data_IF_579091782700
#
_entry.id   IF_579091782700
#
_cell.length_a   1.000
_cell.length_b   1.000
_cell.length_c   1.000
_cell.angle_alpha   90.00
_cell.angle_beta   90.00
_cell.angle_gamma   90.00
#
_symmetry.space_group_name_H-M   'P 1'
#
loop_
_entity.id
_entity.type
_entity.pdbx_description
1 polymer ?
#
# COMPACT_ATOMS: atom_id res chain seq x y z
N UNK A 1 32.10 7.22 -35.34
CA UNK A 1 32.74 6.45 -34.26
C UNK A 1 32.47 4.90 -34.32
N UNK A 2 33.19 4.39 -34.32
CA UNK A 2 32.84 2.82 -34.34
C UNK A 2 31.91 2.13 -33.16
N UNK A 3 31.06 1.40 -33.41
CA UNK A 3 30.57 0.82 -32.46
C UNK A 3 31.55 -0.15 -31.53
N UNK A 4 31.17 -0.21 -30.25
CA UNK A 4 32.05 -1.27 -29.45
C UNK A 4 31.23 -2.23 -29.46
N UNK A 5 31.71 -3.47 -29.49
CA UNK A 5 30.84 -4.84 -29.21
C UNK A 5 30.42 -5.07 -27.83
N UNK A 6 30.36 -4.50 -26.94
CA UNK A 6 29.79 -4.77 -26.19
C UNK A 6 28.64 -3.46 -25.44
N UNK A 7 27.61 -2.74 -26.44
CA UNK A 7 26.61 -2.01 -26.05
C UNK A 7 25.32 -2.52 -26.50
N UNK A 8 24.61 -3.88 -25.10
CA UNK A 8 23.74 -4.24 -24.73
C UNK A 8 22.71 -2.90 -24.66
N UNK A 9 22.65 -1.73 -24.59
CA UNK A 9 21.88 -0.93 -24.42
C UNK A 9 21.34 -1.02 -25.36
N UNK A 10 19.64 -1.43 -25.09
CA UNK A 10 18.22 -1.37 -25.45
C UNK A 10 17.88 0.65 -25.88
N UNK A 11 17.34 0.51 -26.70
CA UNK A 11 16.74 1.67 -27.07
C UNK A 11 15.70 2.48 -25.93
N UNK A 12 15.03 1.37 -25.29
CA UNK A 12 14.22 1.55 -23.96
C UNK A 12 15.29 2.20 -23.39
N UNK A 13 16.16 1.72 -22.51
CA UNK A 13 17.04 1.77 -21.70
C UNK A 13 17.56 3.32 -21.58
N UNK A 14 17.48 4.07 -22.63
CA UNK A 14 18.16 6.00 -23.01
C UNK A 14 16.62 6.36 -22.61
N UNK A 15 15.48 5.78 -22.47
CA UNK A 15 14.58 6.44 -22.16
C UNK A 15 14.13 6.03 -20.93
N UNK A 16 14.15 5.41 -20.51
CA UNK A 16 13.88 5.41 -18.78
C UNK A 16 14.97 5.94 -17.97
N UNK A 17 14.02 7.20 -17.36
CA UNK A 17 14.81 8.51 -16.31
C UNK A 17 15.87 7.86 -15.68
N UNK A 18 15.10 6.28 -14.59
CA UNK A 18 16.15 5.90 -14.09
C UNK A 18 17.55 5.31 -14.19
N UNK A 19 17.76 4.94 -15.21
CA UNK A 19 18.91 4.85 -15.83
C UNK A 19 19.26 5.94 -16.62
N UNK A 20 18.84 6.61 -17.12
CA UNK A 20 19.70 8.24 -17.71
C UNK A 20 20.70 8.69 -16.36
N UNK A 21 21.66 9.46 -16.52
CA UNK A 21 22.52 10.48 -15.95
C UNK A 21 21.75 11.87 -15.45
N UNK A 22 21.31 11.85 -14.48
CA UNK A 22 20.37 13.22 -14.32
C UNK A 22 21.83 14.33 -14.76
N UNK A 23 21.29 15.67 -14.82
CA UNK A 23 22.10 16.88 -14.94
C UNK A 23 22.66 17.35 -13.81
N UNK A 24 23.61 17.88 -13.62
CA UNK A 24 24.40 18.14 -12.37
C UNK A 24 23.70 19.80 -11.80
N UNK A 25 22.98 19.31 -10.78
CA UNK A 25 21.85 20.77 -10.36
C UNK A 25 20.63 20.51 -10.35
N UNK A 26 20.26 19.57 -10.83
CA UNK A 26 18.59 19.30 -11.19
C UNK A 26 18.11 17.97 -10.65
N UNK A 27 17.29 18.28 -10.13
CA UNK A 27 16.31 16.87 -9.91
C UNK A 27 16.05 15.77 -10.31
N UNK A 28 16.04 14.66 -10.14
CA UNK A 28 15.27 13.63 -10.92
C UNK A 28 14.17 13.63 -11.59
N UNK A 29 13.60 13.68 -12.91
CA UNK A 29 12.29 14.01 -12.80
C UNK A 29 11.58 12.85 -11.82
N UNK A 30 10.34 12.78 -11.87
CA UNK A 30 8.96 12.52 -11.34
C UNK A 30 9.01 11.20 -12.38
N UNK A 31 8.57 10.42 -11.41
CA UNK A 31 8.26 8.80 -12.47
C UNK A 31 6.63 8.52 -12.49
N UNK A 32 5.86 9.75 -11.47
CA UNK A 32 4.50 9.64 -11.05
C UNK A 32 3.79 11.08 -12.01
N UNK A 33 2.63 10.64 -12.30
CA UNK A 33 1.40 12.17 -12.78
C UNK A 33 1.77 13.00 -11.20
N UNK A 34 2.18 14.16 -11.82
CA UNK A 34 2.42 15.06 -10.94
C UNK A 34 0.78 15.86 -10.88
N UNK A 35 0.25 16.27 -9.43
CA UNK A 35 -0.37 17.32 -9.60
C UNK A 35 -0.27 18.74 -10.06
N UNK A 36 -1.48 19.31 -11.21
CA UNK A 36 -1.34 20.51 -11.73
C UNK A 36 -0.06 21.84 -11.36
N UNK A 37 0.22 22.37 -12.11
CA UNK A 37 1.48 23.43 -11.16
C UNK A 37 0.72 24.42 -10.45
N UNK A 38 -0.89 24.86 -10.27
CA UNK A 38 -1.16 25.45 -9.40
C UNK A 38 -1.52 25.18 -7.93
N UNK A 39 -1.13 23.59 -8.47
CA UNK A 39 -1.37 22.47 -7.14
C UNK A 39 -0.17 22.91 -6.02
N UNK A 40 -0.87 23.31 -5.04
CA UNK A 40 0.04 24.05 -3.26
C UNK A 40 0.69 22.24 -2.50
N UNK A 41 1.35 21.90 -3.14
CA UNK A 41 1.68 20.79 -1.18
C UNK A 41 1.76 21.18 -0.22
N UNK A 42 1.46 20.71 0.50
CA UNK A 42 1.84 20.67 2.42
C UNK A 42 0.14 20.95 2.72
N UNK A 43 0.37 20.82 4.12
CA UNK A 43 -1.01 20.77 5.13
C UNK A 43 -1.38 22.11 5.03
N UNK A 44 -3.11 22.18 4.57
CA UNK A 44 -3.77 23.58 4.73
C UNK A 44 -4.14 23.81 5.98
N UNK A 45 -3.89 24.53 6.79
CA UNK A 45 -4.42 24.91 8.08
C UNK A 45 -5.68 25.42 7.78
N UNK A 46 -7.13 25.04 8.08
CA UNK A 46 -8.14 25.77 7.98
C UNK A 46 -8.19 26.70 9.30
N UNK A 47 -8.22 27.87 8.68
CA UNK A 47 -8.73 29.01 9.50
C UNK A 47 -9.54 28.87 10.27
N UNK A 48 -9.78 28.36 11.09
CA UNK A 48 -11.60 28.02 11.52
C UNK A 48 -12.80 28.77 11.57
N UNK A 49 -13.32 29.08 12.33
CA UNK A 49 -14.42 29.80 12.49
C UNK A 49 -14.10 30.58 12.83
N UNK A 50 -13.98 32.09 13.09
CA UNK A 50 -13.64 33.29 14.14
C UNK A 50 -14.30 33.10 15.58
N UNK A 51 -13.38 33.47 16.66
CA UNK A 51 -13.51 33.54 18.25
C UNK A 51 -15.59 33.77 17.99
N UNK A 52 -15.92 34.97 17.75
CA UNK A 52 -16.75 35.20 17.60
C UNK A 52 -18.22 34.37 17.08
N UNK A 53 -17.69 33.80 15.88
CA UNK A 53 -18.69 33.01 15.57
C UNK A 53 -19.04 31.68 16.39
N UNK A 54 -17.57 31.02 16.57
CA UNK A 54 -17.78 30.09 17.55
C UNK A 54 -19.00 29.99 18.98
N UNK A 55 -18.73 31.22 19.64
CA UNK A 55 -19.70 31.77 20.60
C UNK A 55 -21.64 31.62 19.66
N UNK A 56 -21.40 32.69 18.55
CA UNK A 56 -22.40 32.88 18.20
C UNK A 56 -23.17 31.06 17.53
N UNK A 57 -22.83 30.47 16.83
CA UNK A 57 -22.72 29.69 16.25
C UNK A 57 -22.69 28.18 17.45
N UNK A 58 -22.63 27.97 18.18
CA UNK A 58 -22.17 26.88 19.53
C UNK A 58 -23.20 25.61 19.05
N UNK A 59 -25.08 26.19 18.77
CA UNK A 59 -25.55 24.96 18.39
C UNK A 59 -25.68 24.08 17.41
N UNK A 60 -25.04 25.04 16.31
CA UNK A 60 -24.65 24.52 15.27
C UNK A 60 -23.01 24.38 14.88
N UNK A 61 -22.18 24.28 15.42
CA UNK A 61 -20.73 23.56 16.15
C UNK A 61 -21.48 22.06 15.91
N UNK A 62 -21.57 21.39 14.76
CA UNK A 62 -21.88 19.90 14.61
C UNK A 62 -20.62 19.59 16.06
N UNK A 63 -20.13 19.51 17.25
CA UNK A 63 -19.68 18.52 17.98
C UNK A 63 -19.31 17.22 17.05
N UNK A 64 -18.53 17.55 16.22
CA UNK A 64 -17.48 16.28 15.37
C UNK A 64 -17.94 14.97 16.17
N UNK A 65 -18.70 14.41 15.40
CA UNK A 65 -18.91 13.05 16.15
C UNK A 65 -17.72 12.73 17.06
N UNK A 66 -17.96 12.68 18.38
CA UNK A 66 -16.95 11.64 19.29
C UNK A 66 -16.12 11.13 18.94
N UNK A 67 -15.82 10.67 17.81
CA UNK A 67 -14.78 9.44 16.93
C UNK A 67 -14.73 10.07 15.94
N UNK A 68 -13.73 10.94 15.09
CA UNK A 68 -12.97 10.44 13.95
C UNK A 68 -11.49 10.24 15.33
N UNK A 69 -11.39 8.84 15.26
CA UNK A 69 -10.08 8.63 15.80
C UNK A 69 -9.13 9.17 15.14
N UNK A 70 -8.32 10.02 15.97
CA UNK A 70 -6.92 10.13 15.64
C UNK A 70 -6.04 9.66 14.42
N UNK A 71 -5.77 10.14 13.68
CA UNK A 71 -4.93 9.74 12.75
C UNK A 71 -3.97 9.17 13.21
N UNK A 72 -3.75 9.10 14.01
CA UNK A 72 -3.07 8.00 15.22
C UNK A 72 -3.63 7.31 15.57
N UNK A 73 -3.02 6.06 13.91
CA UNK A 73 -2.94 4.35 14.08
C UNK A 73 -3.67 3.92 14.82
N UNK A 74 -5.02 4.07 15.07
CA UNK A 74 -6.07 2.48 15.41
C UNK A 74 -5.49 1.61 14.44
N UNK A 75 -4.56 0.91 14.96
CA UNK A 75 -4.12 -0.46 14.30
C UNK A 75 -5.08 -1.24 14.92
N UNK A 76 -6.18 -0.75 14.73
CA UNK A 76 -7.09 -2.33 14.18
C UNK A 76 -6.48 -3.20 14.11
N UNK A 77 -6.24 -4.70 14.78
CA UNK A 77 -5.49 -5.53 14.76
C UNK A 77 -5.90 -6.03 13.25
N UNK A 78 -5.22 -5.63 12.09
CA UNK A 78 -5.62 -6.25 10.87
C UNK A 78 -4.74 -7.68 10.80
N UNK A 79 -5.38 -8.67 10.69
CA UNK A 79 -4.51 -10.05 10.48
C UNK A 79 -3.85 -10.09 9.71
N UNK A 80 -2.44 -9.84 9.74
CA UNK A 80 -1.68 -10.17 8.68
C UNK A 80 -2.02 -10.69 7.36
N UNK A 81 -1.68 -10.06 6.04
CA UNK A 81 -1.81 -11.07 5.06
C UNK A 81 -0.78 -12.17 5.11
N UNK A 82 -2.16 -13.54 4.84
CA UNK A 82 -1.15 -15.00 4.17
C UNK A 82 -0.77 -14.50 3.27
N UNK A 83 1.18 -13.70 2.57
CA UNK A 83 1.85 -14.16 2.04
C UNK A 83 1.83 -14.99 1.02
N UNK A 84 2.11 -16.16 1.50
CA UNK A 84 2.08 -18.00 1.01
C UNK A 84 1.17 -18.33 0.25
N UNK A 85 -0.09 -18.01 1.26
CA UNK A 85 -1.63 -18.41 0.32
C UNK A 85 -1.63 -17.65 -0.55
N UNK A 86 -1.32 -16.37 -0.51
CA UNK A 86 -1.73 -15.55 -1.80
C UNK A 86 -0.91 -15.60 -3.15
N UNK A 87 0.23 -15.89 -2.40
CA UNK A 87 1.24 -16.54 -3.62
C UNK A 87 1.00 -17.45 -4.45
N UNK A 88 0.54 -18.25 -3.69
CA UNK A 88 -0.06 -19.77 -4.26
C UNK A 88 -1.34 -19.68 -4.92
N UNK A 89 -2.06 -19.10 -5.07
CA UNK A 89 -3.15 -18.68 -5.34
C UNK A 89 -2.71 -17.34 -6.24
N UNK A 90 -2.37 -16.30 -6.56
CA UNK A 90 -1.70 -15.64 -7.57
C UNK A 90 -0.87 -16.73 -8.69
N UNK A 91 -0.20 -17.12 -8.54
CA UNK A 91 0.20 -18.05 -9.43
C UNK A 91 -0.54 -19.12 -10.61
N UNK A 92 -1.76 -19.69 -9.32
CA UNK A 92 -3.01 -20.43 -10.15
C UNK A 92 -3.70 -19.53 -11.07
N UNK A 93 -3.99 -18.67 -10.49
CA UNK A 93 -5.00 -17.44 -11.43
C UNK A 93 -3.66 -16.86 -12.21
N UNK A 94 -2.82 -17.48 -12.67
CA UNK A 94 -1.93 -17.19 -13.64
C UNK A 94 -0.96 -15.64 -13.72
N UNK A 95 -1.00 -15.02 -12.41
CA UNK A 95 -0.38 -13.74 -12.77
C UNK A 95 1.39 -13.99 -13.15
N UNK A 96 1.69 -13.36 -14.06
CA UNK A 96 2.93 -13.27 -14.68
C UNK A 96 3.82 -12.24 -14.47
N UNK A 97 3.04 -10.99 -14.50
CA UNK A 97 3.67 -9.68 -14.08
C UNK A 97 3.46 -8.77 -12.64
N UNK A 98 4.42 -8.42 -11.85
CA UNK A 98 4.38 -7.52 -10.81
C UNK A 98 3.13 -6.73 -9.98
N UNK A 99 2.87 -6.33 -11.86
CA UNK A 99 1.32 -5.13 -11.62
C UNK A 99 0.17 -6.32 -11.49
N UNK A 100 0.08 -7.09 -11.93
CA UNK A 100 -1.28 -8.48 -11.89
C UNK A 100 -1.32 -8.80 -10.43
N UNK A 101 0.28 -9.03 -10.18
CA UNK A 101 0.40 -10.07 -8.56
C UNK A 101 -0.45 -8.42 -7.91
N UNK A 102 -0.20 -7.45 -8.05
CA UNK A 102 -0.84 -6.27 -7.13
C UNK A 102 -2.41 -6.13 -7.17
N UNK A 103 -2.51 -6.16 -8.38
CA UNK A 103 -3.84 -6.24 -8.58
C UNK A 103 -4.61 -7.33 -7.68
N UNK A 104 -4.23 -8.21 -8.02
CA UNK A 104 -4.81 -9.66 -7.71
C UNK A 104 -4.92 -9.63 -6.35
N UNK A 105 -3.84 -9.03 -5.34
CA UNK A 105 -3.51 -8.57 -4.25
C UNK A 105 -5.08 -8.13 -3.65
N UNK A 106 -5.02 -6.88 -4.18
CA UNK A 106 -6.32 -5.63 -4.01
C UNK A 106 -7.61 -6.55 -4.20
N UNK A 107 -7.99 -7.57 -4.91
CA UNK A 107 -8.99 -8.09 -5.36
C UNK A 107 -9.36 -9.57 -4.58
N UNK A 108 -8.12 -9.51 -3.80
CA UNK A 108 -8.24 -11.32 -3.46
C UNK A 108 -7.57 -10.99 -2.08
N UNK A 109 -7.76 -10.76 -0.85
CA UNK A 109 -7.38 -10.42 0.47
C UNK A 109 -7.17 -11.88 1.33
N UNK A 110 -6.02 -12.46 1.18
CA UNK A 110 -6.07 -13.44 2.06
C UNK A 110 -5.67 -13.42 3.30
N UNK A 111 -6.05 -13.97 4.50
CA UNK A 111 -5.74 -13.31 5.84
C UNK A 111 -5.20 -14.36 6.56
N UNK A 112 -3.97 -14.25 7.39
CA UNK A 112 -3.77 -15.20 8.40
C UNK A 112 -4.50 -15.41 9.42
N UNK A 113 -4.79 -16.67 9.49
CA UNK A 113 -5.78 -17.83 10.32
C UNK A 113 -4.72 -16.72 11.89
N UNK A 114 -5.40 -16.82 12.81
CA UNK A 114 -5.82 -16.75 13.60
C UNK A 114 -4.85 -17.57 14.86
N UNK A 115 -3.43 -17.59 15.33
CA UNK A 115 -2.88 -18.48 15.94
C UNK A 115 -3.55 -19.36 16.76
N UNK A 116 -4.48 -18.99 17.55
CA UNK A 116 -5.67 -19.77 18.20
C UNK A 116 -6.49 -20.85 17.59
N UNK A 117 -6.83 -20.63 16.16
CA UNK A 117 -7.35 -22.41 15.40
C UNK A 117 -6.48 -22.84 14.90
N UNK A 118 -5.18 -22.06 14.46
CA UNK A 118 -4.23 -23.32 14.40
C UNK A 118 -3.91 -24.49 14.97
N UNK A 119 -3.33 -23.85 16.61
CA UNK A 119 -3.07 -24.94 17.26
C UNK A 119 -4.02 -25.99 17.81
N UNK A 120 -5.86 -25.19 17.65
CA UNK A 120 -6.53 -26.14 18.15
C UNK A 120 -6.63 -27.18 16.62
N UNK A 121 -6.58 -26.92 15.69
CA UNK A 121 -6.18 -27.80 13.96
C UNK A 121 -5.24 -29.39 14.47
N UNK A 122 -3.93 -28.41 14.80
CA UNK A 122 -3.23 -29.38 14.90
C UNK A 122 -2.96 -30.32 15.87
N UNK A 123 -3.78 -30.10 16.81
CA UNK A 123 -3.80 -30.80 18.23
C UNK A 123 -5.28 -32.04 17.72
N UNK A 124 -5.96 -31.60 16.94
CA UNK A 124 -6.94 -32.40 16.32
C UNK A 124 -6.76 -33.40 15.39
N UNK A 125 -5.68 -32.84 14.49
CA UNK A 125 -4.78 -34.00 13.36
C UNK A 125 -4.13 -35.30 14.14
N UNK A 126 -3.37 -34.60 14.96
CA UNK A 126 -2.71 -35.69 16.23
C UNK A 126 -3.53 -36.30 16.85
N UNK A 127 -4.52 -36.28 17.48
CA UNK A 127 -5.29 -36.99 17.99
C UNK A 127 -5.78 -38.40 17.24
N UNK A 128 -6.38 -37.70 15.92
CA UNK A 128 -6.94 -39.08 15.29
C UNK A 128 -5.97 -39.97 14.52
N UNK A 129 -4.69 -39.63 14.47
CA UNK A 129 -3.70 -40.36 14.29
C UNK A 129 -2.93 -41.36 15.21
N UNK A 130 -3.04 -40.90 16.15
CA UNK A 130 -3.17 -42.06 17.29
C UNK A 130 -4.45 -42.80 18.00
N UNK A 131 -5.82 -43.06 17.32
CA UNK A 131 -6.86 -43.56 17.31
C UNK A 131 -6.85 -44.45 16.58
N UNK A 132 -5.60 -44.86 15.48
CA UNK A 132 -5.60 -45.58 13.94
C UNK A 132 -4.96 -46.25 14.07
N UNK A 133 -4.02 -46.72 15.48
CA UNK A 133 -2.94 -47.37 15.91
C UNK A 133 -3.09 -48.76 16.54
#
# INVERSE_FOLDING_TARGET
>A
MKPRAFRDMRPSMLKNPLLSRNKVGHAPPSTHDLPPEDFRYGCRTKVGDGVKEMFQNWEKVDNPPEQLPSTRRTTEFKPSNDYIATNRAAIRHGCRTAKEFREYQQNHPIMKKPEMLTAQWNQNQTSTHVLLT
#
